data_IF_533686292243
#
_entry.id   IF_533686292243
#
_cell.length_a   1.000
_cell.length_b   1.000
_cell.length_c   1.000
_cell.angle_alpha   90.00
_cell.angle_beta   90.00
_cell.angle_gamma   90.00
#
_symmetry.space_group_name_H-M   'P 1'
#
loop_
_entity.id
_entity.type
_entity.pdbx_description
1 polymer ?
#
# COMPACT_ATOMS: atom_id res chain seq x y z
N UNK A 1 12.57 -1.17 -11.82
CA UNK A 1 11.53 -0.47 -11.07
C UNK A 1 11.06 -1.77 -9.68
N UNK A 2 10.88 -3.16 -10.11
CA UNK A 2 10.57 -4.38 -8.97
C UNK A 2 11.69 -3.98 -8.42
N UNK A 3 12.65 -4.34 -8.43
CA UNK A 3 13.89 -4.74 -7.41
C UNK A 3 13.51 -3.30 -6.24
N UNK A 4 13.71 -1.67 -6.61
CA UNK A 4 13.41 -0.85 -5.78
C UNK A 4 12.10 -0.98 -5.49
N UNK A 5 11.27 -1.61 -5.61
CA UNK A 5 9.67 -1.63 -4.59
C UNK A 5 10.03 -2.62 -3.66
N UNK A 6 10.44 -4.06 -3.71
CA UNK A 6 11.35 -5.06 -3.22
C UNK A 6 12.76 -4.24 -1.65
N UNK A 7 13.11 -3.29 -2.19
CA UNK A 7 14.08 -3.00 -1.31
C UNK A 7 13.02 -2.00 -0.09
N UNK A 8 12.82 -1.34 -0.87
CA UNK A 8 11.66 -0.27 -0.22
C UNK A 8 10.86 -0.59 0.69
N UNK A 9 9.83 -2.03 0.39
CA UNK A 9 9.13 -2.56 1.38
C UNK A 9 10.06 -3.31 2.58
N UNK A 10 11.43 -3.96 2.18
CA UNK A 10 12.14 -4.60 2.66
C UNK A 10 12.88 -3.35 4.25
N UNK A 11 13.03 -2.35 3.47
CA UNK A 11 13.51 -1.02 4.50
C UNK A 11 12.59 -0.30 5.39
N UNK A 12 11.33 -0.47 5.04
CA UNK A 12 9.95 0.16 5.93
C UNK A 12 10.06 -1.06 7.02
N UNK A 13 9.61 -2.74 6.61
CA UNK A 13 10.04 -3.79 7.71
C UNK A 13 10.66 -3.56 8.22
N UNK A 14 11.90 -3.16 8.07
CA UNK A 14 13.18 -3.34 8.79
C UNK A 14 13.71 -1.71 9.65
N UNK A 15 12.98 -0.76 9.54
CA UNK A 15 12.69 0.70 9.99
C UNK A 15 14.52 1.44 9.20
N UNK A 16 14.84 0.35 8.29
CA UNK A 16 16.06 1.21 7.83
C UNK A 16 15.96 2.50 7.45
N UNK A 17 15.90 3.81 8.09
CA UNK A 17 16.18 4.72 7.29
C UNK A 17 16.92 5.19 5.91
N UNK A 18 18.07 5.16 6.32
CA UNK A 18 18.50 5.40 5.11
C UNK A 18 18.18 4.88 3.66
N UNK A 19 18.08 3.06 3.67
CA UNK A 19 18.02 2.56 2.29
C UNK A 19 16.11 2.96 2.31
N UNK A 20 15.44 3.44 3.04
CA UNK A 20 13.84 3.80 2.67
C UNK A 20 14.74 5.14 1.90
N UNK A 21 15.00 6.46 2.07
CA UNK A 21 15.52 7.38 1.26
C UNK A 21 16.33 7.11 -0.21
N UNK A 22 17.64 6.12 -0.22
CA UNK A 22 17.41 6.02 -1.39
C UNK A 22 16.40 5.20 -2.34
N UNK A 23 15.76 4.13 -1.74
CA UNK A 23 14.74 3.54 -2.54
C UNK A 23 13.85 4.89 -3.24
N UNK A 24 13.56 5.96 -2.13
CA UNK A 24 12.66 6.62 -2.63
C UNK A 24 13.26 8.05 -3.65
N UNK A 25 14.37 7.93 -3.47
CA UNK A 25 15.14 8.66 -4.30
C UNK A 25 15.28 8.07 -5.88
N UNK A 26 15.36 6.71 -5.85
CA UNK A 26 15.51 6.20 -7.00
C UNK A 26 14.11 5.72 -8.29
N UNK A 27 12.95 6.10 -6.92
CA UNK A 27 11.55 5.64 -7.58
C UNK A 27 11.18 7.13 -8.66
N UNK A 28 11.71 8.23 -8.06
CA UNK A 28 11.25 9.86 -8.69
C UNK A 28 11.86 9.47 -10.17
N UNK A 29 12.23 8.96 -10.77
CA UNK A 29 12.36 9.17 -12.16
C UNK A 29 11.12 8.42 -12.98
N UNK A 30 10.92 7.32 -12.48
CA UNK A 30 9.50 6.72 -12.85
C UNK A 30 8.49 6.99 -12.24
N UNK A 31 8.16 7.78 -11.59
CA UNK A 31 7.00 8.64 -11.43
C UNK A 31 7.12 9.58 -12.58
N UNK A 32 8.09 10.18 -13.26
CA UNK A 32 8.10 11.42 -14.27
C UNK A 32 7.50 9.87 -15.37
N UNK A 33 8.18 9.33 -15.61
CA UNK A 33 8.24 8.53 -17.28
C UNK A 33 6.67 8.04 -17.42
N UNK A 34 6.04 7.33 -15.84
CA UNK A 34 4.68 7.12 -15.67
C UNK A 34 3.69 8.15 -15.80
N UNK A 35 4.00 9.35 -16.06
CA UNK A 35 3.14 10.36 -15.66
C UNK A 35 2.69 10.98 -14.84
N UNK A 36 2.48 10.18 -13.53
CA UNK A 36 2.36 10.23 -11.97
C UNK A 36 2.77 11.40 -11.58
N UNK A 37 2.62 12.97 -12.16
CA UNK A 37 3.16 14.07 -11.98
C UNK A 37 3.23 14.68 -10.30
N UNK A 38 1.66 14.40 -9.13
CA UNK A 38 1.33 14.49 -8.39
C UNK A 38 2.16 13.91 -7.21
N UNK A 39 2.70 12.53 -7.59
CA UNK A 39 3.76 11.57 -6.74
C UNK A 39 4.44 12.10 -6.80
N UNK A 40 5.26 12.62 -8.12
CA UNK A 40 6.25 12.87 -8.50
C UNK A 40 7.27 14.17 -7.31
N UNK A 41 6.26 14.69 -7.08
CA UNK A 41 5.75 16.59 -6.08
C UNK A 41 6.00 15.97 -5.46
N UNK A 42 4.81 15.42 -4.64
CA UNK A 42 5.29 14.93 -3.46
C UNK A 42 6.03 14.45 -2.97
N UNK A 43 6.74 13.36 -3.83
CA UNK A 43 8.00 12.30 -3.41
C UNK A 43 9.42 13.40 -3.40
N UNK A 44 9.42 14.45 -4.27
CA UNK A 44 10.53 15.24 -4.47
C UNK A 44 10.60 16.23 -2.85
N UNK A 45 9.60 16.89 -2.14
CA UNK A 45 9.04 18.00 -1.28
C UNK A 45 9.21 16.88 -0.46
N UNK A 46 9.00 15.78 -0.08
CA UNK A 46 8.89 14.49 0.58
C UNK A 46 10.76 14.50 0.87
N UNK A 47 11.45 13.87 0.13
CA UNK A 47 12.81 13.89 0.16
C UNK A 47 13.48 14.84 0.60
N UNK A 48 13.27 16.01 -0.15
CA UNK A 48 13.87 17.70 0.39
C UNK A 48 13.47 17.97 1.91
N UNK A 49 12.89 18.02 2.54
CA UNK A 49 12.25 18.04 4.05
C UNK A 49 12.98 16.66 5.06
N UNK A 50 13.08 15.44 4.66
CA UNK A 50 13.58 14.36 5.37
C UNK A 50 14.94 15.03 5.09
N UNK A 51 15.61 15.48 4.41
CA UNK A 51 16.99 15.49 4.08
C UNK A 51 17.60 17.04 5.30
N UNK A 52 16.81 17.65 5.50
CA UNK A 52 16.83 18.78 6.40
C UNK A 52 16.12 18.66 7.79
N UNK A 53 15.85 17.34 7.98
CA UNK A 53 14.49 16.59 9.16
C UNK A 53 15.88 17.23 10.35
N UNK A 54 17.22 16.92 10.30
CA UNK A 54 17.73 17.27 11.58
C UNK A 54 17.58 18.71 12.26
N UNK A 55 18.17 19.20 11.07
CA UNK A 55 17.84 20.59 11.33
C UNK A 55 16.56 21.42 11.92
N UNK A 56 15.63 20.64 11.58
CA UNK A 56 14.27 21.26 12.25
C UNK A 56 13.48 20.80 12.94
N UNK A 57 14.09 19.19 13.75
CA UNK A 57 13.21 18.89 14.61
C UNK A 57 14.26 18.53 16.22
N UNK A 58 14.04 18.65 17.51
CA UNK A 58 15.12 18.33 18.80
C UNK A 58 15.69 17.01 17.69
N UNK A 59 17.10 17.34 18.53
CA UNK A 59 18.24 15.91 18.26
C UNK A 59 17.56 14.67 18.74
N UNK A 60 16.95 14.65 20.01
CA UNK A 60 16.76 13.38 20.29
C UNK A 60 15.79 12.18 19.80
N UNK A 61 14.82 13.03 19.33
CA UNK A 61 13.44 12.55 18.29
C UNK A 61 14.08 12.29 17.17
N UNK A 62 14.67 13.09 16.49
CA UNK A 62 15.84 12.94 15.15
C UNK A 62 16.94 11.40 15.16
N UNK A 63 17.43 11.39 16.61
CA UNK A 63 17.92 10.30 16.61
C UNK A 63 16.92 8.84 17.19
N UNK A 64 15.73 8.94 17.84
CA UNK A 64 14.68 8.08 17.45
C UNK A 64 14.31 7.74 15.66
N UNK A 65 14.52 8.60 15.33
CA UNK A 65 13.61 8.35 14.19
C UNK A 65 14.33 7.88 13.24
N UNK A 66 15.91 8.10 12.73
CA UNK A 66 16.80 7.21 13.10
C UNK A 66 17.02 5.66 13.08
N UNK A 67 17.07 5.56 14.76
CA UNK A 67 16.97 3.97 15.27
C UNK A 67 15.73 3.25 14.83
N UNK A 68 14.93 3.32 13.80
CA UNK A 68 13.58 2.78 12.95
C UNK A 68 12.46 3.10 13.65
N UNK A 69 12.04 4.03 14.52
CA UNK A 69 10.75 4.63 14.59
C UNK A 69 9.89 5.35 13.91
N UNK A 70 10.82 5.71 12.83
CA UNK A 70 9.84 5.87 11.32
C UNK A 70 8.98 5.14 11.26
N UNK A 71 8.57 3.27 11.71
CA UNK A 71 7.64 2.75 11.34
C UNK A 71 7.39 1.55 12.45
N UNK A 72 5.94 1.68 13.00
CA UNK A 72 5.58 0.98 14.22
C UNK A 72 5.20 -0.32 13.95
N UNK A 73 5.49 -1.21 14.98
CA UNK A 73 5.26 -2.25 15.28
C UNK A 73 4.79 -2.74 16.29
N UNK A 74 3.71 -3.83 16.80
CA UNK A 74 3.28 -4.45 17.68
C UNK A 74 3.51 -5.75 18.48
N UNK A 75 4.82 -6.16 17.77
CA UNK A 75 5.75 -7.57 18.33
C UNK A 75 7.38 -7.03 18.00
N UNK A 76 7.78 -8.14 19.06
CA UNK A 76 8.95 -7.86 19.06
C UNK A 76 9.78 -8.23 17.34
N UNK A 77 9.02 -8.98 16.48
CA UNK A 77 9.23 -9.47 15.57
C UNK A 77 10.34 -8.30 14.74
N UNK A 78 11.83 -9.05 14.04
CA UNK A 78 12.44 -8.03 13.60
C UNK A 78 11.57 -7.13 11.86
N UNK A 79 11.20 -8.11 11.44
CA UNK A 79 10.43 -7.35 9.89
C UNK A 79 8.95 -7.20 10.17
N UNK A 80 8.33 -7.26 10.98
CA UNK A 80 7.31 -6.70 11.27
C UNK A 80 6.41 -5.48 11.43
N UNK A 81 7.28 -4.38 11.05
CA UNK A 81 7.38 -2.77 11.00
C UNK A 81 5.88 -2.70 9.96
N UNK A 82 5.87 -1.62 9.91
CA UNK A 82 4.16 -1.24 9.13
C UNK A 82 4.41 0.62 9.60
N UNK A 83 4.34 1.00 8.30
CA UNK A 83 4.06 2.65 8.00
C UNK A 83 3.16 3.05 9.09
N UNK A 84 3.60 4.27 9.47
CA UNK A 84 2.62 5.02 10.72
C UNK A 84 1.53 5.54 9.91
N UNK A 85 1.09 6.10 9.06
CA UNK A 85 0.21 6.50 7.86
C UNK A 85 -0.59 4.78 7.86
N UNK A 86 -0.28 3.59 7.32
CA UNK A 86 -0.89 2.80 7.10
C UNK A 86 -1.61 1.99 8.52
N UNK A 87 -0.73 2.39 9.72
CA UNK A 87 -1.38 2.12 10.68
C UNK A 87 -2.50 3.17 11.55
N UNK A 88 -2.67 4.30 11.01
CA UNK A 88 -3.31 5.34 11.23
C UNK A 88 -4.82 5.10 10.61
N UNK A 89 -4.56 4.53 9.13
CA UNK A 89 -5.75 4.08 8.86
C UNK A 89 -6.42 2.91 8.78
N UNK A 90 -5.24 1.52 9.16
CA UNK A 90 -6.15 0.93 9.59
C UNK A 90 -6.68 0.18 11.33
N UNK A 91 -6.39 1.37 11.78
CA UNK A 91 -6.82 0.66 12.71
C UNK A 91 -7.70 1.79 13.67
N UNK A 92 -6.86 3.46 13.60
CA UNK A 92 -7.57 4.81 14.02
C UNK A 92 -9.00 5.00 12.85
N UNK A 93 -8.25 4.96 11.69
CA UNK A 93 -9.57 5.75 10.70
C UNK A 93 -10.96 4.77 10.43
N UNK A 94 -10.22 3.10 10.49
CA UNK A 94 -11.37 2.20 10.53
C UNK A 94 -12.12 1.84 11.32
N UNK A 95 -11.59 1.84 12.57
CA UNK A 95 -12.75 2.00 13.93
C UNK A 95 -13.16 3.33 13.71
N UNK A 96 -12.65 4.45 13.40
CA UNK A 96 -13.81 5.88 13.53
C UNK A 96 -15.04 5.59 12.55
N UNK A 97 -14.83 5.31 11.36
CA UNK A 97 -15.85 4.58 10.38
C UNK A 97 -16.54 3.00 10.36
N UNK A 98 -16.46 2.49 11.14
CA UNK A 98 -17.12 1.43 11.59
C UNK A 98 -18.06 1.78 12.46
N UNK A 99 -19.48 1.01 12.39
CA UNK A 99 -20.58 1.62 13.22
C UNK A 99 -20.48 1.93 14.56
N UNK A 100 -21.12 3.10 15.06
CA UNK A 100 -20.95 3.12 16.20
C UNK A 100 -19.49 4.10 16.24
N UNK A 101 -18.94 4.31 15.34
CA UNK A 101 -17.78 5.27 15.02
C UNK A 101 -17.85 6.98 14.89
N UNK A 102 -17.01 7.48 14.35
CA UNK A 102 -17.45 8.85 14.32
C UNK A 102 -18.22 8.95 13.03
N UNK A 103 -17.73 8.45 11.56
CA UNK A 103 -18.06 8.73 10.27
C UNK A 103 -19.36 8.37 10.02
N UNK A 104 -20.19 7.48 10.88
CA UNK A 104 -21.38 7.00 10.83
C UNK A 104 -22.25 7.38 11.85
N UNK A 105 -22.88 8.66 11.43
CA UNK A 105 -23.93 9.17 12.62
C UNK A 105 -23.97 9.96 13.79
N UNK A 106 -22.66 9.96 14.16
CA UNK A 106 -21.84 10.93 15.07
C UNK A 106 -22.11 12.56 14.85
N UNK A 107 -22.23 13.46 15.68
CA UNK A 107 -21.93 14.53 15.56
C UNK A 107 -20.50 15.45 15.23
N UNK A 108 -20.11 15.85 14.15
CA UNK A 108 -19.21 16.51 13.71
C UNK A 108 -18.50 17.78 14.85
N UNK A 109 -19.25 18.12 15.66
CA UNK A 109 -18.94 18.59 16.46
C UNK A 109 -17.56 18.67 17.68
N UNK A 110 -17.03 19.37 17.85
CA UNK A 110 -15.25 18.90 17.80
C UNK A 110 -15.06 18.68 19.48
N UNK A 111 -16.22 18.87 20.62
CA UNK A 111 -16.11 18.33 21.83
C UNK A 111 -16.48 17.02 21.58
N UNK A 112 -17.12 16.07 20.82
CA UNK A 112 -17.81 14.93 20.45
C UNK A 112 -16.54 14.28 19.58
N UNK A 113 -16.19 14.71 19.11
CA UNK A 113 -15.14 14.06 18.27
C UNK A 113 -13.83 14.06 19.32
N UNK A 114 -13.59 14.95 20.27
CA UNK A 114 -12.29 15.26 20.91
C UNK A 114 -12.92 13.77 22.21
N UNK A 115 -14.14 13.93 22.47
CA UNK A 115 -14.28 12.75 23.91
C UNK A 115 -14.55 11.46 23.02
N UNK A 116 -14.79 11.22 22.07
CA UNK A 116 -14.25 10.03 21.30
C UNK A 116 -12.87 9.84 20.69
N UNK A 117 -12.21 10.51 20.91
CA UNK A 117 -10.69 10.24 20.66
C UNK A 117 -9.93 9.94 21.87
N UNK A 118 -10.41 10.98 22.62
CA UNK A 118 -9.56 10.51 24.49
C UNK A 118 -10.29 9.25 24.90
N UNK A 119 -11.78 9.06 24.18
CA UNK A 119 -12.17 7.47 25.35
C UNK A 119 -12.02 6.49 24.44
N UNK A 120 -11.90 6.58 22.92
CA UNK A 120 -11.28 5.31 22.62
C UNK A 120 -10.06 4.37 22.70
N UNK A 121 -9.12 5.15 23.31
CA UNK A 121 -7.46 4.42 23.43
C UNK A 121 -7.81 3.84 25.01
N UNK A 122 -8.63 4.37 25.78
CA UNK A 122 -8.40 3.41 26.97
C UNK A 122 -9.89 2.56 27.13
N UNK A 123 -10.67 2.53 26.24
CA UNK A 123 -11.71 1.38 25.82
C UNK A 123 -11.36 0.20 25.16
N UNK A 124 -10.31 0.67 24.29
CA UNK A 124 -10.08 -0.41 24.01
C UNK A 124 -9.12 -1.58 24.39
N UNK A 125 -8.55 -1.14 25.82
CA UNK A 125 -7.83 -2.30 26.39
C UNK A 125 -8.71 -2.76 27.85
N UNK A 126 -9.93 -2.14 27.73
CA UNK A 126 -11.38 -2.77 28.28
C UNK A 126 -12.00 -3.67 27.07
N UNK A 127 -12.60 -3.71 25.97
CA UNK A 127 -12.74 -4.28 24.73
C UNK A 127 -11.55 -5.45 25.00
N UNK A 128 -10.26 -5.53 24.95
CA UNK A 128 -9.20 -6.57 25.20
C UNK A 128 -9.03 -8.00 26.42
N UNK A 129 -9.35 -6.90 27.48
CA UNK A 129 -9.54 -7.90 28.57
C UNK A 129 -11.42 -8.47 28.38
N UNK A 130 -11.89 -8.10 28.09
CA UNK A 130 -13.90 -8.41 28.36
C UNK A 130 -13.52 -9.56 26.92
N UNK A 131 -12.65 -9.40 26.12
CA UNK A 131 -12.52 -10.88 24.37
C UNK A 131 -11.96 -11.61 25.05
N UNK A 132 -10.77 -11.66 26.42
CA UNK A 132 -10.39 -12.20 27.20
C UNK A 132 -10.90 -12.81 28.30
N UNK A 133 -11.90 -12.46 28.65
CA UNK A 133 -12.65 -13.04 29.81
C UNK A 133 -14.09 -13.88 29.22
N UNK A 134 -14.42 -13.37 28.11
CA UNK A 134 -15.47 -14.18 27.50
C UNK A 134 -14.60 -15.08 26.78
N UNK A 135 -13.36 -15.15 26.11
CA UNK A 135 -12.97 -16.25 25.46
C UNK A 135 -13.37 -16.30 23.53
N UNK A 136 -13.73 -15.10 23.58
CA UNK A 136 -14.27 -14.58 22.15
C UNK A 136 -13.14 -13.59 21.69
N UNK A 137 -12.35 -13.73 20.37
CA UNK A 137 -11.60 -12.79 20.10
C UNK A 137 -12.83 -12.02 19.10
N UNK A 138 -13.03 -11.01 18.92
CA UNK A 138 -13.48 -10.02 17.93
C UNK A 138 -12.57 -10.14 17.04
N UNK A 139 -11.87 -11.08 16.47
CA UNK A 139 -10.93 -11.18 15.14
C UNK A 139 -11.89 -11.16 13.94
N UNK A 140 -12.58 -9.91 13.63
CA UNK A 140 -13.50 -9.86 12.40
C UNK A 140 -12.24 -9.77 11.11
N UNK A 141 -10.84 -9.63 11.76
CA UNK A 141 -9.98 -8.36 11.05
C UNK A 141 -8.62 -9.30 10.43
N UNK A 142 -8.70 -10.91 10.90
CA UNK A 142 -6.87 -11.31 10.80
C UNK A 142 -7.15 -12.02 8.93
N UNK A 143 -8.45 -12.02 8.20
CA UNK A 143 -8.79 -11.90 7.09
C UNK A 143 -8.06 -10.78 6.34
N UNK A 144 -6.95 -10.34 5.29
CA UNK A 144 -7.11 -9.35 4.85
C UNK A 144 -8.26 -9.55 3.68
N UNK A 145 -8.72 -8.39 3.32
CA UNK A 145 -9.82 -7.83 2.38
C UNK A 145 -9.69 -9.10 0.86
N UNK A 146 -8.59 -9.44 0.61
CA UNK A 146 -8.12 -10.15 -0.20
C UNK A 146 -8.61 -11.31 -0.50
N UNK A 147 -8.31 -12.01 1.05
CA UNK A 147 -8.25 -13.19 1.70
C UNK A 147 -9.89 -13.43 2.36
N UNK A 148 -10.69 -12.83 1.59
CA UNK A 148 -12.15 -12.83 1.91
C UNK A 148 -12.74 -13.52 1.07
N UNK A 149 -13.82 -14.82 1.75
CA UNK A 149 -14.18 -15.87 1.10
C UNK A 149 -15.36 -15.28 -0.19
N UNK A 150 -15.40 -14.08 -0.31
CA UNK A 150 -15.83 -13.34 -1.49
C UNK A 150 -15.14 -13.00 -2.99
N UNK A 151 -13.68 -12.64 -1.99
CA UNK A 151 -12.42 -12.28 -3.32
C UNK A 151 -12.25 -13.68 -3.73
N UNK A 152 -11.61 -15.05 -2.81
CA UNK A 152 -11.42 -15.92 -3.32
C UNK A 152 -12.63 -16.92 -4.10
N UNK A 153 -13.79 -16.55 -4.07
CA UNK A 153 -14.62 -17.08 -4.62
C UNK A 153 -14.28 -16.36 -5.97
N UNK A 154 -14.23 -15.03 -6.30
CA UNK A 154 -14.47 -14.21 -7.38
C UNK A 154 -13.20 -14.42 -8.40
N UNK A 155 -12.10 -14.79 -7.74
CA UNK A 155 -10.64 -14.46 -8.25
C UNK A 155 -10.92 -15.99 -8.91
N UNK A 156 -11.31 -17.43 -8.60
CA UNK A 156 -11.48 -18.79 -8.81
C UNK A 156 -12.29 -18.76 -10.19
N UNK A 157 -13.29 -17.40 -10.19
CA UNK A 157 -14.37 -17.29 -11.43
C UNK A 157 -13.84 -16.67 -12.24
N UNK A 158 -12.79 -15.60 -12.48
CA UNK A 158 -12.05 -15.19 -13.17
C UNK A 158 -11.03 -15.90 -13.65
N UNK A 159 -10.13 -16.74 -13.01
CA UNK A 159 -9.31 -17.66 -13.21
C UNK A 159 -10.03 -18.84 -14.11
N UNK A 160 -11.26 -19.44 -13.82
CA UNK A 160 -11.82 -20.18 -14.85
C UNK A 160 -12.29 -19.34 -16.17
N UNK A 161 -12.55 -18.18 -15.79
CA UNK A 161 -12.86 -17.41 -17.49
C UNK A 161 -11.64 -17.79 -18.26
N UNK A 162 -10.66 -17.05 -17.67
CA UNK A 162 -8.95 -17.15 -18.22
C UNK A 162 -8.67 -17.86 -18.92
N UNK A 163 -9.01 -19.45 -18.11
CA UNK A 163 -8.76 -20.95 -18.81
C UNK A 163 -9.90 -20.97 -19.83
N UNK A 164 -11.02 -20.82 -19.92
CA UNK A 164 -11.79 -20.75 -20.77
C UNK A 164 -11.30 -20.28 -22.22
N UNK A 165 -10.92 -19.18 -21.71
CA UNK A 165 -10.11 -17.78 -23.17
C UNK A 165 -9.08 -18.66 -23.37
N UNK A 166 -8.10 -19.19 -22.76
CA UNK A 166 -6.93 -19.91 -23.35
C UNK A 166 -7.62 -21.49 -24.40
N UNK A 167 -8.63 -21.59 -24.00
CA UNK A 167 -8.72 -23.01 -24.60
C UNK A 167 -9.32 -23.07 -26.10
N UNK A 168 -9.83 -21.35 -26.31
CA UNK A 168 -10.65 -21.15 -27.43
C UNK A 168 -9.08 -20.88 -28.49
N UNK A 169 -9.14 -19.80 -28.68
CA UNK A 169 -7.40 -20.16 -29.58
C UNK A 169 -6.19 -19.90 -28.92
N UNK A 170 -5.45 -20.64 -29.75
CA UNK A 170 -3.84 -20.42 -29.02
C UNK A 170 -3.62 -18.55 -28.86
N UNK A 171 -3.23 -18.12 -27.80
CA UNK A 171 -2.74 -16.98 -27.70
C UNK A 171 -1.57 -16.75 -27.76
N UNK A 172 -0.05 -17.83 -28.71
CA UNK A 172 0.95 -17.29 -29.27
C UNK A 172 0.77 -18.06 -30.22
N UNK A 173 -0.08 -17.98 -31.30
CA UNK A 173 0.02 -18.58 -32.36
C UNK A 173 1.48 -18.05 -33.43
N UNK A 174 1.89 -18.71 -34.18
CA UNK A 174 2.77 -18.40 -35.05
C UNK A 174 2.48 -17.46 -36.11
N UNK A 175 2.60 -16.04 -35.88
CA UNK A 175 1.96 -15.19 -36.76
C UNK A 175 3.55 -14.25 -37.58
N UNK A 176 3.02 -13.95 -39.01
CA UNK A 176 4.15 -13.08 -39.49
C UNK A 176 3.41 -11.57 -38.86
N UNK A 177 2.51 -10.79 -38.79
CA UNK A 177 1.75 -9.54 -38.81
C UNK A 177 1.91 -9.58 -36.65
N UNK A 178 1.96 -8.46 -36.32
CA UNK A 178 1.74 -8.28 -34.96
C UNK A 178 -0.07 -8.04 -34.63
N UNK A 179 -0.79 -8.80 -33.97
CA UNK A 179 -1.73 -9.26 -33.36
C UNK A 179 -2.04 -8.78 -31.73
N UNK A 180 -2.87 -7.95 -31.90
CA UNK A 180 -3.70 -7.54 -30.54
C UNK A 180 -4.34 -9.08 -29.79
N UNK A 181 -3.58 -9.58 -28.85
CA UNK A 181 -4.28 -11.04 -28.04
C UNK A 181 -5.35 -10.13 -27.59
N UNK A 182 -6.14 -9.18 -26.95
CA UNK A 182 -7.30 -8.90 -26.50
C UNK A 182 -8.12 -8.65 -27.75
N UNK A 183 -8.00 -8.22 -28.74
CA UNK A 183 -9.07 -8.14 -29.82
C UNK A 183 -8.84 -8.66 -31.23
N UNK A 184 -7.85 -9.33 -31.01
CA UNK A 184 -7.34 -10.43 -32.96
C UNK A 184 -6.94 -9.18 -33.87
N UNK A 185 -6.81 -8.04 -33.28
CA UNK A 185 -6.86 -6.90 -34.78
C UNK A 185 -5.19 -6.81 -34.89
N UNK A 186 -4.88 -6.74 -36.25
CA UNK A 186 -4.08 -6.83 -37.11
C UNK A 186 -3.32 -5.74 -36.98
N UNK A 187 -2.21 -5.21 -36.09
CA UNK A 187 -1.74 -3.72 -36.28
C UNK A 187 -1.12 -3.72 -37.80
N UNK A 188 -1.09 -1.99 -38.08
CA UNK A 188 -0.56 -1.54 -38.73
C UNK A 188 0.84 -1.01 -39.27
N UNK A 189 1.81 -0.82 -39.95
CA UNK A 189 3.24 -0.34 -40.20
C UNK A 189 3.73 0.25 -38.92
N UNK A 190 2.48 1.41 -38.73
CA UNK A 190 2.69 2.76 -37.55
C UNK A 190 2.75 2.13 -36.15
N UNK A 191 2.16 1.08 -35.89
CA UNK A 191 1.78 0.47 -34.65
C UNK A 191 3.43 -0.49 -34.78
N UNK A 192 3.64 -1.24 -35.41
CA UNK A 192 4.54 -2.13 -35.47
C UNK A 192 6.13 -0.98 -35.16
N UNK A 193 6.29 -0.04 -35.86
CA UNK A 193 7.45 1.01 -35.63
C UNK A 193 7.18 1.38 -34.11
N UNK A 194 6.20 1.69 -33.47
CA UNK A 194 6.28 2.17 -32.06
C UNK A 194 6.88 1.32 -31.21
N UNK A 195 6.18 0.14 -31.54
CA UNK A 195 6.17 -1.20 -30.19
C UNK A 195 7.70 -1.26 -30.64
N UNK A 196 8.70 -1.74 -31.55
CA UNK A 196 9.92 -1.92 -32.03
C UNK A 196 10.59 -0.88 -31.47
N UNK A 197 10.33 0.36 -31.60
CA UNK A 197 10.96 1.62 -31.14
C UNK A 197 11.06 1.35 -29.35
N UNK A 198 9.72 0.82 -28.55
CA UNK A 198 9.87 1.01 -27.23
C UNK A 198 10.43 -0.15 -26.65
N UNK A 199 10.82 -1.57 -27.43
CA UNK A 199 12.03 -2.41 -27.18
C UNK A 199 13.24 -1.88 -26.97
N UNK A 200 13.51 -1.23 -27.86
CA UNK A 200 15.34 -0.91 -28.27
C UNK A 200 15.34 0.14 -27.31
N UNK A 201 14.48 1.05 -26.23
CA UNK A 201 14.53 1.94 -25.35
C UNK A 201 14.09 1.18 -24.34
N UNK A 202 13.97 0.01 -24.26
CA UNK A 202 14.14 -0.70 -22.67
C UNK A 202 15.13 -1.43 -22.74
#
# INVERSE_FOLDING_TARGET
MVSIAKQFIRAERMGDWQAHFNCVKEMIPYFHTSGHFPYTKSTHLYLQNMLQLENLIDPSVFRRFIQGFLTVRRSAKFSCRTSTDMIIEQSLMKSMQRDGGISRGRSTQESVISKWVYSMHPMNTVYEGLEDVANVKMDTTDKHVDASDSRVKRDTEDIKKLLEWFLLPDPFPVVEKIISIASGVVGDEKIVIMLVKLELLL
#
